data_IF_963045403132
#
_entry.id   IF_963045403132
#
_cell.length_a   1.000
_cell.length_b   1.000
_cell.length_c   1.000
_cell.angle_alpha   90.00
_cell.angle_beta   90.00
_cell.angle_gamma   90.00
#
_symmetry.space_group_name_H-M   'P 1'
#
loop_
_entity.id
_entity.type
_entity.pdbx_description
1 polymer ?
#
# COMPACT_ATOMS: atom_id res chain seq x y z
N UNK A 1 -19.64 -29.65 50.53
CA UNK A 1 -18.62 -29.74 49.14
C UNK A 1 -19.08 -29.48 48.12
N UNK A 2 -20.56 -30.44 47.51
CA UNK A 2 -21.23 -30.38 45.86
C UNK A 2 -21.37 -28.68 45.99
N UNK A 3 -21.78 -27.97 46.41
CA UNK A 3 -21.65 -26.33 46.22
C UNK A 3 -20.36 -25.45 46.02
N UNK A 4 -19.40 -25.90 46.71
CA UNK A 4 -17.89 -25.32 45.90
C UNK A 4 -17.58 -25.69 45.01
N UNK A 5 -17.68 -27.19 44.57
CA UNK A 5 -17.09 -27.95 43.29
C UNK A 5 -17.96 -27.15 41.77
N UNK A 6 -19.09 -26.64 42.07
CA UNK A 6 -20.47 -25.92 41.67
C UNK A 6 -20.01 -24.41 40.82
N UNK A 7 -19.78 -23.72 41.79
CA UNK A 7 -18.87 -22.06 41.81
C UNK A 7 -17.61 -22.64 40.61
N UNK A 8 -16.61 -23.64 41.08
CA UNK A 8 -15.30 -23.43 40.61
C UNK A 8 -15.54 -24.16 39.08
N UNK A 9 -16.31 -25.04 38.92
CA UNK A 9 -17.14 -25.21 37.43
C UNK A 9 -17.70 -23.84 36.30
N UNK A 10 -18.58 -23.20 37.53
CA UNK A 10 -18.86 -21.84 36.56
C UNK A 10 -18.18 -20.40 36.58
N UNK A 11 -17.04 -20.57 37.51
CA UNK A 11 -15.87 -19.58 37.22
C UNK A 11 -15.30 -20.49 35.96
N UNK A 12 -15.06 -21.59 35.64
CA UNK A 12 -14.05 -21.97 34.64
C UNK A 12 -14.67 -21.99 33.37
N UNK A 13 -16.10 -22.14 33.24
CA UNK A 13 -16.51 -21.94 32.25
C UNK A 13 -16.56 -20.37 31.95
N UNK A 14 -16.66 -19.52 32.54
CA UNK A 14 -16.79 -18.34 32.92
C UNK A 14 -15.62 -17.86 31.82
N UNK A 15 -14.37 -18.28 32.88
CA UNK A 15 -12.95 -17.83 31.90
C UNK A 15 -12.48 -18.80 30.43
N UNK A 16 -13.35 -19.71 30.48
CA UNK A 16 -13.22 -20.15 29.11
C UNK A 16 -14.12 -19.64 28.10
N UNK A 17 -15.14 -19.01 28.46
CA UNK A 17 -16.04 -18.12 27.37
C UNK A 17 -15.49 -17.19 27.09
N UNK A 18 -14.41 -16.50 28.01
CA UNK A 18 -13.50 -14.94 27.76
C UNK A 18 -12.69 -15.24 27.08
N UNK A 19 -12.48 -16.37 27.69
CA UNK A 19 -10.75 -16.67 26.55
C UNK A 19 -11.55 -17.15 25.08
N UNK A 20 -12.78 -17.83 24.63
CA UNK A 20 -13.12 -17.98 23.51
C UNK A 20 -13.51 -16.49 23.01
N UNK A 21 -13.45 -16.22 23.78
CA UNK A 21 -14.29 -14.46 22.74
C UNK A 21 -13.17 -13.68 22.54
N UNK A 22 -12.44 -13.68 23.48
CA UNK A 22 -11.29 -12.70 22.87
C UNK A 22 -10.18 -13.26 21.64
N UNK A 23 -9.93 -14.70 21.87
CA UNK A 23 -9.55 -15.28 20.78
C UNK A 23 -10.21 -15.33 19.49
N UNK A 24 -11.43 -15.24 19.20
CA UNK A 24 -12.34 -15.14 18.08
C UNK A 24 -12.32 -13.62 17.91
N UNK A 25 -12.27 -12.89 18.73
CA UNK A 25 -12.11 -10.73 18.39
C UNK A 25 -10.49 -11.34 17.21
N UNK A 26 -9.69 -11.58 18.82
CA UNK A 26 -8.39 -11.65 17.81
C UNK A 26 -8.52 -12.21 16.74
N UNK A 27 -8.69 -13.25 15.88
CA UNK A 27 -8.95 -13.90 14.90
C UNK A 27 -9.52 -13.06 13.82
N UNK A 28 -10.75 -12.25 14.08
CA UNK A 28 -11.73 -11.47 13.12
C UNK A 28 -10.47 -10.26 13.32
N UNK A 29 -9.74 -9.44 14.24
CA UNK A 29 -9.33 -8.15 14.04
C UNK A 29 -8.12 -9.06 13.22
N UNK A 30 -7.37 -9.75 13.37
CA UNK A 30 -6.42 -10.19 12.20
C UNK A 30 -6.79 -10.44 10.84
N UNK A 31 -7.76 -11.01 10.44
CA UNK A 31 -8.57 -11.50 9.26
C UNK A 31 -8.75 -9.54 8.72
N UNK A 32 -9.33 -9.01 9.40
CA UNK A 32 -9.80 -7.18 8.92
C UNK A 32 -8.17 -6.51 8.89
N UNK A 33 -7.51 -6.55 9.26
CA UNK A 33 -6.88 -5.31 9.88
C UNK A 33 -5.36 -5.92 9.84
N UNK A 34 -5.14 -6.97 9.79
CA UNK A 34 -3.98 -8.17 9.75
C UNK A 34 -2.82 -7.17 8.56
N UNK A 35 -3.65 -6.85 7.43
CA UNK A 35 -2.69 -6.16 6.05
C UNK A 35 -2.24 -4.72 6.82
N UNK A 36 -3.24 -4.08 7.11
CA UNK A 36 -2.70 -2.93 7.67
C UNK A 36 -1.40 -2.63 8.82
N UNK A 37 -1.56 -3.72 9.75
CA UNK A 37 -0.29 -4.00 10.61
C UNK A 37 1.06 -4.72 9.85
N UNK A 38 0.55 -5.36 9.44
CA UNK A 38 1.70 -6.27 8.67
C UNK A 38 2.35 -5.06 7.56
N UNK A 39 1.94 -4.05 6.84
CA UNK A 39 2.36 -3.72 5.76
C UNK A 39 2.79 -2.10 5.91
N UNK A 40 3.15 -1.96 7.28
CA UNK A 40 3.56 -0.65 7.72
C UNK A 40 4.98 -0.45 7.03
N UNK A 41 5.49 0.27 6.29
CA UNK A 41 6.95 0.74 5.72
C UNK A 41 7.71 0.64 6.64
N UNK A 42 7.28 0.98 8.12
CA UNK A 42 8.73 0.83 9.61
C UNK A 42 8.70 -0.27 9.79
N UNK A 43 8.00 -1.43 9.20
CA UNK A 43 8.34 -2.63 9.68
C UNK A 43 9.34 -3.49 9.16
N UNK A 44 10.40 -4.10 9.83
CA UNK A 44 11.43 -4.64 9.94
C UNK A 44 11.18 -6.10 8.82
N UNK A 45 10.57 -6.56 9.30
CA UNK A 45 10.29 -7.72 8.43
C UNK A 45 9.56 -7.38 7.09
N UNK A 46 8.49 -6.29 6.74
CA UNK A 46 8.36 -6.12 5.54
C UNK A 46 9.39 -5.42 4.66
N UNK A 47 10.20 -4.66 5.49
CA UNK A 47 11.49 -4.32 4.90
C UNK A 47 12.61 -5.62 4.11
N UNK A 48 12.69 -6.17 4.89
CA UNK A 48 13.60 -7.59 4.43
C UNK A 48 12.92 -8.68 3.25
N UNK A 49 11.63 -8.45 3.29
CA UNK A 49 10.74 -9.13 2.66
C UNK A 49 10.54 -8.27 1.14
N UNK A 50 10.57 -7.10 0.97
CA UNK A 50 10.76 -6.39 -0.31
C UNK A 50 11.79 -6.58 -0.74
N UNK A 51 12.93 -6.20 -0.24
CA UNK A 51 14.35 -6.84 -0.76
C UNK A 51 14.18 -8.23 -1.67
N UNK A 52 13.28 -9.08 -1.36
CA UNK A 52 13.24 -10.21 -2.02
C UNK A 52 12.16 -10.75 -2.93
N UNK A 53 11.66 -9.26 -4.03
CA UNK A 53 10.28 -9.46 -4.36
C UNK A 53 10.60 -8.25 -5.36
N UNK A 54 10.15 -8.49 -6.74
CA UNK A 54 9.91 -7.36 -7.39
C UNK A 54 8.91 -7.00 -7.43
N UNK A 55 8.35 -5.68 -7.09
CA UNK A 55 7.41 -4.89 -7.31
C UNK A 55 6.49 -4.90 -8.09
N UNK A 56 5.31 -5.04 -8.28
CA UNK A 56 4.56 -4.82 -9.34
C UNK A 56 4.31 -3.59 -9.87
N UNK A 57 3.77 -2.95 -11.48
CA UNK A 57 3.81 -1.72 -11.67
C UNK A 57 2.05 -0.94 -11.15
N UNK A 58 2.45 0.32 -11.15
CA UNK A 58 1.45 0.92 -10.73
C UNK A 58 1.28 2.29 -11.77
N UNK A 59 -0.22 1.52 -12.54
CA UNK A 59 -0.44 2.70 -13.92
C UNK A 59 -1.59 3.55 -13.12
N UNK A 60 -1.43 4.33 -14.71
CA UNK A 60 -2.89 5.05 -14.49
C UNK A 60 -4.00 4.68 -15.35
N UNK A 61 -5.01 5.28 -15.40
CA UNK A 61 -6.37 4.91 -15.74
C UNK A 61 -6.45 4.35 -17.29
N UNK A 62 -5.29 4.79 -17.82
CA UNK A 62 -5.20 4.10 -19.32
C UNK A 62 -3.90 3.81 -19.61
N UNK A 63 -3.37 2.89 -18.64
CA UNK A 63 -2.15 1.82 -18.94
C UNK A 63 -0.85 2.84 -18.88
N UNK A 64 -0.96 4.09 -18.91
CA UNK A 64 0.43 4.73 -18.28
C UNK A 64 1.40 4.92 -17.11
N UNK A 65 2.19 3.77 -16.76
CA UNK A 65 2.95 3.47 -16.37
C UNK A 65 3.12 4.89 -15.44
N UNK A 66 3.49 4.75 -13.83
CA UNK A 66 3.56 5.16 -12.87
C UNK A 66 4.54 5.28 -12.05
N UNK A 67 4.68 3.80 -11.83
CA UNK A 67 6.23 3.67 -11.14
C UNK A 67 6.60 2.29 -11.23
N UNK A 68 7.28 2.05 -11.89
CA UNK A 68 7.78 0.28 -12.28
C UNK A 68 8.92 -0.38 -11.22
N UNK A 69 9.52 -0.72 -11.48
CA UNK A 69 10.80 -1.68 -10.94
C UNK A 69 11.42 -2.21 -11.74
N UNK A 70 12.89 -2.03 -11.56
CA UNK A 70 13.82 -2.64 -12.39
C UNK A 70 15.13 -3.46 -11.90
N UNK A 71 15.89 -4.96 -12.24
CA UNK A 71 16.20 -5.59 -11.15
C UNK A 71 17.92 -5.51 -12.10
N UNK A 72 18.63 -4.64 -11.30
CA UNK A 72 19.98 -4.55 -11.17
C UNK A 72 20.67 -6.23 -11.63
N UNK A 73 21.84 -6.39 -12.39
CA UNK A 73 22.71 -7.31 -12.51
C UNK A 73 22.97 -8.75 -11.26
N UNK A 74 23.79 -7.74 -10.25
CA UNK A 74 23.66 -8.13 -8.84
C UNK A 74 22.23 -8.91 -7.95
N UNK A 75 20.97 -8.12 -8.86
CA UNK A 75 20.15 -8.82 -8.32
C UNK A 75 19.32 -7.76 -7.41
N UNK A 76 20.03 -6.02 -7.42
CA UNK A 76 19.02 -5.14 -6.74
C UNK A 76 17.88 -5.11 -7.14
N UNK A 77 16.69 -5.03 -6.25
CA UNK A 77 15.42 -4.13 -6.46
C UNK A 77 15.23 -2.90 -6.53
N UNK A 78 15.37 -2.14 -7.85
CA UNK A 78 14.88 -0.50 -7.73
C UNK A 78 13.96 0.21 -8.02
N UNK A 79 13.47 0.76 -7.04
CA UNK A 79 11.86 0.97 -7.66
C UNK A 79 12.19 2.33 -8.76
N UNK A 80 11.56 2.37 -9.83
CA UNK A 80 11.91 3.44 -11.16
C UNK A 80 10.80 4.45 -11.19
N UNK A 81 10.24 5.73 -10.53
CA UNK A 81 9.19 6.36 -11.32
C UNK A 81 9.29 6.96 -12.37
N UNK A 82 8.20 7.69 -12.53
CA UNK A 82 7.85 8.16 -14.45
C UNK A 82 9.21 8.91 -14.50
N UNK A 83 9.98 9.33 -15.74
CA UNK A 83 10.88 9.88 -16.47
C UNK A 83 10.63 11.33 -15.91
N UNK A 84 9.41 11.40 -16.74
CA UNK A 84 8.90 13.12 -16.59
C UNK A 84 8.70 14.25 -15.60
N UNK A 85 9.52 14.89 -14.93
CA UNK A 85 9.34 15.17 -13.78
C UNK A 85 8.41 15.87 -13.59
N UNK A 86 7.71 16.76 -14.25
CA UNK A 86 6.30 17.12 -14.34
C UNK A 86 5.24 16.11 -13.84
N UNK A 87 5.10 15.16 -14.77
CA UNK A 87 3.94 14.31 -14.27
C UNK A 87 4.85 13.30 -13.08
N UNK A 88 5.95 13.16 -12.73
CA UNK A 88 6.09 12.41 -11.23
C UNK A 88 5.86 13.03 -10.35
N UNK A 89 5.62 14.74 -10.11
CA UNK A 89 5.69 15.60 -9.37
C UNK A 89 3.92 15.56 -9.25
N UNK A 90 3.27 15.76 -10.12
CA UNK A 90 1.64 15.63 -9.81
C UNK A 90 0.92 14.31 -9.55
N UNK A 91 1.17 13.27 -9.13
CA UNK A 91 1.10 11.98 -8.75
C UNK A 91 1.63 11.65 -7.26
N UNK A 92 3.21 12.31 -7.17
CA UNK A 92 3.98 11.94 -5.63
C UNK A 92 3.24 11.50 -4.20
N UNK A 93 2.14 12.05 -4.35
CA UNK A 93 1.21 12.33 -3.14
C UNK A 93 0.45 10.81 -3.27
N UNK A 94 -0.28 10.82 -4.37
CA UNK A 94 -0.97 9.40 -5.01
C UNK A 94 0.03 8.23 -4.74
N UNK A 95 0.87 8.22 -5.18
CA UNK A 95 2.19 7.02 -5.08
C UNK A 95 2.52 6.60 -4.05
N UNK A 96 2.90 7.75 -3.08
CA UNK A 96 4.01 7.70 -2.03
C UNK A 96 5.10 7.55 -2.49
N UNK A 97 5.98 6.80 -1.46
CA UNK A 97 7.21 6.16 -1.78
C UNK A 97 7.49 4.94 -1.33
N UNK A 98 8.38 3.88 -2.04
CA UNK A 98 8.38 2.87 -1.32
C UNK A 98 9.37 2.47 0.11
N UNK A 99 9.97 3.45 0.46
CA UNK A 99 10.53 3.56 1.50
C UNK A 99 9.26 4.11 2.96
N UNK A 100 8.73 4.73 2.28
CA UNK A 100 7.46 4.90 3.53
C UNK A 100 7.49 6.51 3.95
N UNK A 101 8.61 6.88 3.54
CA UNK A 101 9.02 8.53 4.11
C UNK A 101 7.39 9.68 3.61
N UNK A 102 6.79 8.74 2.81
CA UNK A 102 5.78 9.65 2.43
C UNK A 102 4.60 8.43 2.51
N UNK A 103 3.81 7.85 3.92
CA UNK A 103 2.86 7.30 4.28
C UNK A 103 1.62 7.34 3.84
N UNK A 104 1.46 8.03 2.71
CA UNK A 104 0.23 7.95 2.97
C UNK A 104 -0.69 7.59 0.84
N UNK A 105 0.51 6.84 0.56
CA UNK A 105 0.62 6.53 -0.93
C UNK A 105 -0.22 5.29 -1.05
N UNK A 106 -0.28 5.06 -2.86
CA UNK A 106 -0.54 3.68 -3.21
C UNK A 106 0.47 3.02 -2.57
N UNK A 107 1.83 3.12 -2.75
CA UNK A 107 3.08 2.11 -2.41
C UNK A 107 2.73 1.74 -1.04
N UNK A 108 2.07 2.52 -0.15
CA UNK A 108 1.93 1.91 1.00
C UNK A 108 0.80 1.53 1.58
N UNK A 109 -0.37 1.64 1.01
CA UNK A 109 -1.93 1.00 1.26
C UNK A 109 -1.80 -0.17 0.39
N UNK A 110 -1.60 -0.77 -0.88
CA UNK A 110 -1.55 -1.39 -1.58
C UNK A 110 0.09 -2.26 -1.60
N UNK A 111 0.78 -2.14 -0.60
CA UNK A 111 1.97 -3.07 -0.35
C UNK A 111 1.55 -4.25 -0.43
N UNK A 112 0.30 -5.07 0.03
CA UNK A 112 0.35 -6.05 0.01
C UNK A 112 0.62 -6.76 -0.88
N UNK A 113 -0.83 -6.01 -2.18
CA UNK A 113 -0.70 -6.55 -3.62
C UNK A 113 0.52 -6.29 -4.31
N UNK A 114 1.31 -5.11 -4.18
CA UNK A 114 2.42 -4.84 -4.98
C UNK A 114 3.67 -5.55 -4.59
N UNK A 115 3.82 -6.39 -3.35
CA UNK A 115 4.82 -6.94 -2.86
C UNK A 115 4.49 -8.48 -3.06
N UNK A 116 3.13 -8.68 -3.16
CA UNK A 116 2.80 -10.18 -3.65
C UNK A 116 2.34 -10.72 -2.31
N UNK A 117 2.12 -10.57 -1.11
CA UNK A 117 1.87 -10.94 0.02
C UNK A 117 0.98 -11.62 0.27
N UNK A 118 -0.12 -11.71 -0.57
CA UNK A 118 -1.21 -12.52 -0.46
C UNK A 118 -1.15 -13.74 -1.58
N UNK A 119 0.07 -13.51 -1.96
CA UNK A 119 0.14 -14.65 -3.16
C UNK A 119 -0.24 -16.10 -1.98
N UNK A 120 -0.37 -17.47 -2.43
CA UNK A 120 -0.53 -18.58 -2.39
C UNK A 120 0.53 -19.62 -1.92
N UNK A 121 0.60 -20.31 -1.24
CA UNK A 121 1.69 -20.66 -0.27
C UNK A 121 2.22 -21.44 -1.31
N UNK A 122 1.66 -22.37 -2.45
CA UNK A 122 2.19 -22.89 -3.67
C UNK A 122 3.51 -21.91 -4.34
N UNK A 123 2.93 -20.86 -4.51
CA UNK A 123 4.23 -19.84 -5.47
C UNK A 123 4.89 -19.35 -4.35
N UNK A 124 5.17 -19.68 -3.20
CA UNK A 124 6.27 -19.19 -2.01
C UNK A 124 7.16 -20.36 -2.35
N UNK A 125 6.51 -21.80 -2.15
CA UNK A 125 7.56 -23.03 -2.10
C UNK A 125 7.91 -23.15 -3.56
N UNK A 126 7.28 -22.55 -4.66
CA UNK A 126 7.73 -22.60 -6.17
C UNK A 126 8.98 -21.34 -5.77
N UNK A 127 9.03 -20.55 -5.75
CA UNK A 127 9.59 -19.03 -6.03
C UNK A 127 11.63 -19.73 -4.77
N UNK A 128 10.41 -20.81 -3.86
CA UNK A 128 11.92 -20.86 -3.04
C UNK A 128 12.99 -22.13 -3.73
N UNK A 129 12.07 -22.92 -4.31
CA UNK A 129 12.92 -24.04 -5.03
C UNK A 129 13.37 -23.59 -6.52
N UNK A 130 12.63 -22.47 -7.40
CA UNK A 130 13.72 -22.13 -8.34
C UNK A 130 14.57 -20.92 -8.24
N UNK A 131 14.82 -20.41 -7.33
CA UNK A 131 15.43 -19.58 -6.97
C UNK A 131 15.49 -17.71 -7.35
N UNK A 132 13.71 -18.08 -7.67
CA UNK A 132 13.62 -17.03 -8.58
C UNK A 132 12.74 -15.56 -8.06
N UNK A 133 12.94 -14.56 -8.15
CA UNK A 133 12.40 -13.79 -7.36
C UNK A 133 10.92 -13.36 -7.70
N UNK A 134 10.07 -13.26 -6.58
CA UNK A 134 8.70 -13.62 -6.66
C UNK A 134 8.38 -12.10 -7.46
N UNK A 135 7.31 -11.87 -8.19
CA UNK A 135 6.56 -10.46 -8.49
C UNK A 135 5.47 -10.44 -8.01
N UNK A 136 5.67 -8.80 -7.58
CA UNK A 136 3.71 -8.54 -7.14
C UNK A 136 3.14 -8.39 -8.36
N UNK A 137 2.11 -7.93 -7.66
CA UNK A 137 0.66 -7.56 -8.49
C UNK A 137 0.70 -6.33 -9.03
N UNK A 138 0.34 -6.09 -10.03
CA UNK A 138 0.26 -4.66 -11.11
C UNK A 138 -1.11 -3.77 -10.03
N UNK A 139 -1.00 -2.48 -10.00
CA UNK A 139 -2.04 -1.75 -9.10
C UNK A 139 -2.32 -0.62 -10.72
N UNK A 140 -3.58 -0.47 -10.87
CA UNK A 140 -3.95 -0.48 -11.80
C UNK A 140 -5.37 0.88 -11.29
N UNK A 141 -4.89 2.92 -10.91
CA UNK A 141 -5.50 3.85 -10.51
C UNK A 141 -6.35 4.37 -11.33
N UNK A 142 -7.95 5.11 -10.53
CA UNK A 142 -8.79 5.58 -11.51
C UNK A 142 -7.96 6.84 -11.92
N UNK A 143 -6.99 7.50 -11.70
CA UNK A 143 -6.56 8.26 -11.97
C UNK A 143 -5.97 8.66 -13.25
N UNK A 144 -5.91 9.93 -13.74
CA UNK A 144 -5.53 10.05 -15.06
C UNK A 144 -4.30 11.06 -14.89
N UNK A 145 -3.48 10.38 -15.14
CA UNK A 145 -1.88 11.06 -15.16
C UNK A 145 -1.67 12.73 -15.84
N UNK A 146 -2.22 12.64 -17.20
CA UNK A 146 -2.21 14.14 -17.80
C UNK A 146 -3.02 14.86 -17.10
N UNK A 147 -4.00 14.60 -16.96
CA UNK A 147 -4.76 15.67 -16.32
C UNK A 147 -4.47 16.49 -14.83
N UNK A 148 -3.80 15.03 -14.12
CA UNK A 148 -2.72 15.73 -12.66
C UNK A 148 -1.64 16.58 -12.83
N UNK A 149 -1.05 16.64 -14.19
CA UNK A 149 0.09 17.34 -14.95
C UNK A 149 -0.48 18.44 -15.33
N UNK A 150 -1.64 18.24 -16.32
CA UNK A 150 -2.32 19.83 -16.49
C UNK A 150 -3.21 20.80 -15.54
N UNK A 151 -3.37 20.35 -14.47
CA UNK A 151 -3.56 20.64 -13.13
C UNK A 151 -2.50 21.48 -12.35
N UNK A 152 -1.06 20.51 -12.18
CA UNK A 152 -0.08 21.24 -11.67
C UNK A 152 0.29 22.21 -12.14
N UNK A 153 0.55 22.64 -13.83
CA UNK A 153 1.24 23.08 -14.12
C UNK A 153 0.49 24.24 -14.92
N UNK A 154 -0.83 24.87 -14.58
CA UNK A 154 -1.78 25.35 -14.21
C UNK A 154 -1.66 25.82 -12.77
N UNK A 155 -1.62 25.37 -11.47
CA UNK A 155 -0.72 25.83 -10.81
C UNK A 155 -0.05 26.93 -10.55
N UNK A 156 1.23 26.57 -10.78
CA UNK A 156 2.45 26.74 -11.26
C UNK A 156 2.32 27.95 -12.10
N UNK A 157 1.53 28.32 -13.12
CA UNK A 157 1.38 29.33 -14.15
C UNK A 157 0.73 30.49 -13.05
N UNK A 158 -0.27 29.76 -12.34
CA UNK A 158 -1.59 31.58 -12.38
C UNK A 158 -1.16 31.44 -10.56
N UNK A 159 -0.72 30.93 -9.76
CA UNK A 159 -0.56 30.89 -8.89
C UNK A 159 0.94 30.86 -8.12
N UNK A 160 2.00 31.21 -8.72
CA UNK A 160 3.57 30.38 -8.15
C UNK A 160 3.57 30.61 -6.92
N UNK A 161 4.35 29.37 -6.23
CA UNK A 161 4.89 29.76 -4.73
C UNK A 161 3.41 29.72 -4.01
N UNK A 162 1.76 29.97 -4.48
CA UNK A 162 0.95 29.26 -3.30
C UNK A 162 0.80 27.79 -3.02
N UNK A 163 0.12 27.77 -1.98
CA UNK A 163 -0.08 25.84 -1.67
C UNK A 163 -1.69 26.25 -1.87
N UNK A 164 -2.22 24.90 -2.72
CA UNK A 164 -3.13 24.49 -2.81
C UNK A 164 -3.22 22.90 -2.90
N UNK A 165 -4.63 22.72 -3.54
CA UNK A 165 -4.90 21.73 -4.00
C UNK A 165 -6.02 21.61 -4.87
N UNK A 166 -6.44 20.73 -5.53
CA UNK A 166 -7.76 20.37 -6.92
C UNK A 166 -8.26 18.83 -6.76
N UNK A 167 -9.12 18.80 -6.85
CA UNK A 167 -10.22 17.16 -6.62
C UNK A 167 -10.35 17.33 -7.89
N UNK A 168 -10.57 16.44 -8.85
CA UNK A 168 -11.53 15.94 -10.29
C UNK A 168 -12.14 14.61 -10.06
N UNK A 169 -13.32 14.54 -9.46
CA UNK A 169 -14.45 13.67 -9.29
C UNK A 169 -15.55 13.50 -10.36
N UNK A 170 -15.53 12.34 -11.02
CA UNK A 170 -16.83 11.97 -11.86
C UNK A 170 -17.92 11.57 -10.64
N UNK A 171 -18.83 12.37 -10.82
CA UNK A 171 -19.84 12.84 -9.95
C UNK A 171 -20.89 11.69 -10.72
N UNK A 172 -20.71 10.61 -11.22
CA UNK A 172 -22.16 9.82 -11.64
C UNK A 172 -21.23 8.59 -10.84
N UNK A 173 -20.05 8.50 -11.18
CA UNK A 173 -19.29 7.11 -10.35
C UNK A 173 -18.61 7.38 -9.32
N UNK A 174 -18.37 8.63 -8.90
CA UNK A 174 -17.38 9.10 -7.85
C UNK A 174 -16.34 8.65 -7.73
N UNK A 175 -15.53 8.51 -8.78
CA UNK A 175 -14.40 7.70 -8.62
C UNK A 175 -13.12 9.29 -9.02
N UNK A 176 -12.40 9.18 -8.17
CA UNK A 176 -11.28 10.22 -8.00
C UNK A 176 -10.52 10.15 -9.05
N UNK A 177 -10.45 11.02 -10.36
CA UNK A 177 -9.65 11.30 -11.29
C UNK A 177 -8.00 12.26 -10.98
N UNK A 178 -7.59 12.85 -10.32
CA UNK A 178 -7.03 13.69 -9.52
C UNK A 178 -6.67 13.93 -8.11
N UNK A 179 -5.67 14.46 -7.85
CA UNK A 179 -5.38 14.86 -6.67
C UNK A 179 -3.99 15.50 -5.89
N UNK A 180 -3.71 16.52 -7.12
CA UNK A 180 -2.50 17.32 -6.64
C UNK A 180 -2.46 18.22 -6.11
N UNK A 181 -1.55 18.18 -4.99
CA UNK A 181 -1.20 19.10 -4.23
C UNK A 181 0.02 20.12 -4.12
N UNK A 182 0.52 21.50 -4.60
CA UNK A 182 1.56 21.60 -5.07
C UNK A 182 2.32 22.34 -3.36
N UNK A 183 1.40 21.81 -2.05
CA UNK A 183 2.00 22.71 -1.22
C UNK A 183 3.49 21.31 -0.59
N UNK A 184 3.57 20.51 -1.35
CA UNK A 184 4.71 19.69 -0.70
C UNK A 184 5.93 19.47 -1.90
N UNK A 185 6.00 20.88 -2.55
CA UNK A 185 6.96 21.03 -3.36
C UNK A 185 8.29 22.06 -2.75
N UNK A 186 7.63 22.52 -1.41
CA UNK A 186 8.40 23.20 -1.39
C UNK A 186 9.65 22.58 0.08
N UNK A 187 9.62 21.86 0.45
CA UNK A 187 9.82 20.41 1.38
C UNK A 187 11.17 19.50 0.61
N UNK A 188 11.82 19.97 -0.65
CA UNK A 188 12.26 18.94 -1.18
C UNK A 188 13.39 19.54 -1.73
#
# INVERSE_FOLDING_TARGET
MKRQRFKFKLLAFFLFALFALLGTYGIHSIALYGNRWFTYAKNPRVRAQKQNVVPGDVLDRSGVVLATSSVSEDGTVTRVYQANEAARRAVVHLLGDSDGQVANGVESFQTAYLYGFQTGIWERIQALVTGQKRHGDNVTLTVDSSLCTAILQSFQRRAPGKAGAAVVMNYKTCLLYTSPSPRDYAAS
#
